data_IF_382860266528
#
_entry.id   IF_382860266528
#
_cell.length_a   1.000
_cell.length_b   1.000
_cell.length_c   1.000
_cell.angle_alpha   90.00
_cell.angle_beta   90.00
_cell.angle_gamma   90.00
#
_symmetry.space_group_name_H-M   'P 1'
#
loop_
_entity.id
_entity.type
_entity.pdbx_description
1 polymer ?
#
# COMPACT_ATOMS: atom_id res chain seq x y z
N UNK A 1 0.93 -23.23 33.97
CA UNK A 1 1.12 -22.62 32.97
C UNK A 1 0.25 -22.92 31.34
N UNK A 2 -0.40 -22.48 30.87
CA UNK A 2 -1.17 -22.22 30.04
C UNK A 2 -0.84 -22.06 28.28
N UNK A 3 -1.48 -22.99 27.97
CA UNK A 3 -0.45 -23.69 26.28
C UNK A 3 -0.48 -22.07 25.41
N UNK A 4 -1.69 -20.81 25.78
CA UNK A 4 -1.39 -19.45 25.42
C UNK A 4 -0.29 -19.02 25.79
N UNK A 5 0.48 -19.22 26.63
CA UNK A 5 1.54 -18.60 27.39
C UNK A 5 2.86 -19.07 26.10
N UNK A 6 2.89 -20.45 25.65
CA UNK A 6 3.82 -21.21 25.12
C UNK A 6 3.96 -20.95 23.96
N UNK A 7 2.50 -20.53 23.35
CA UNK A 7 2.64 -19.57 21.94
C UNK A 7 2.68 -18.40 21.87
N UNK A 8 2.50 -17.80 22.86
CA UNK A 8 3.47 -16.33 22.40
C UNK A 8 4.77 -16.29 23.00
N UNK A 9 5.55 -17.28 23.74
CA UNK A 9 6.63 -17.24 23.65
C UNK A 9 7.66 -17.77 22.33
N UNK A 10 6.90 -18.88 21.70
CA UNK A 10 7.19 -19.27 20.39
C UNK A 10 6.58 -18.07 19.32
N UNK A 11 6.23 -17.66 19.39
CA UNK A 11 6.24 -16.40 18.42
C UNK A 11 6.55 -15.41 18.40
N UNK A 12 6.51 -14.58 19.81
CA UNK A 12 8.02 -13.44 20.12
C UNK A 12 9.57 -13.99 20.46
N UNK A 13 9.75 -14.72 19.29
CA UNK A 13 11.25 -15.22 18.99
C UNK A 13 12.28 -14.50 19.58
N UNK A 14 13.10 -15.63 20.47
CA UNK A 14 13.99 -14.88 21.54
C UNK A 14 14.61 -13.49 21.62
N UNK A 15 13.86 -12.49 22.09
CA UNK A 15 14.46 -11.48 22.88
C UNK A 15 15.50 -11.14 23.70
N UNK A 16 15.54 -12.35 24.16
CA UNK A 16 17.27 -12.62 25.20
C UNK A 16 18.78 -11.43 24.62
N UNK A 17 19.03 -11.90 23.93
CA UNK A 17 20.14 -11.31 23.12
C UNK A 17 20.45 -10.13 23.16
N UNK A 18 18.97 -9.15 22.52
CA UNK A 18 19.01 -8.46 22.16
C UNK A 18 19.02 -6.94 23.53
N UNK A 19 18.63 -7.54 24.60
CA UNK A 19 19.14 -7.12 26.01
C UNK A 19 20.87 -6.97 26.36
N UNK A 20 21.40 -8.03 26.17
CA UNK A 20 23.56 -7.56 25.99
C UNK A 20 23.85 -7.05 25.05
N UNK A 21 23.18 -7.41 24.11
CA UNK A 21 23.74 -6.20 22.94
C UNK A 21 23.57 -4.64 23.25
N UNK A 22 22.19 -4.37 23.29
CA UNK A 22 22.11 -2.92 24.30
C UNK A 22 23.00 -2.63 25.06
N UNK A 23 22.90 -3.43 26.35
CA UNK A 23 24.04 -3.39 26.91
C UNK A 23 25.40 -3.24 27.09
N UNK A 24 26.02 -3.86 26.10
CA UNK A 24 27.12 -3.67 25.33
C UNK A 24 27.47 -2.10 24.63
N UNK A 25 26.36 -1.49 24.34
CA UNK A 25 26.18 -0.33 23.48
C UNK A 25 26.40 0.79 24.40
N UNK A 26 26.03 0.78 25.68
CA UNK A 26 25.98 1.66 26.61
C UNK A 26 26.99 2.29 27.39
N UNK A 27 27.69 0.95 27.32
CA UNK A 27 29.10 1.09 28.05
C UNK A 27 30.57 1.31 27.07
N UNK A 28 29.90 1.45 26.11
CA UNK A 28 31.30 1.11 25.00
C UNK A 28 31.74 2.56 23.82
N UNK A 29 30.58 3.66 24.35
CA UNK A 29 31.11 4.98 24.55
C UNK A 29 31.01 5.93 23.02
N UNK A 30 30.82 5.07 22.27
CA UNK A 30 31.19 5.79 20.48
C UNK A 30 30.04 6.31 20.03
N UNK A 31 29.97 7.86 20.25
CA UNK A 31 29.20 8.71 19.78
C UNK A 31 29.31 8.81 17.73
N UNK A 32 28.47 8.39 17.32
CA UNK A 32 28.02 8.25 15.62
C UNK A 32 27.07 9.64 15.23
N UNK A 33 27.75 10.44 14.33
CA UNK A 33 26.69 11.71 14.20
C UNK A 33 25.32 11.44 14.03
N UNK A 34 24.47 12.40 14.25
CA UNK A 34 23.05 12.53 14.29
C UNK A 34 22.30 11.89 13.25
N UNK A 35 21.90 10.62 12.98
CA UNK A 35 20.77 10.04 12.32
C UNK A 35 19.50 11.52 12.38
N UNK A 36 18.97 12.00 11.19
CA UNK A 36 18.05 12.36 10.99
C UNK A 36 16.97 11.15 11.16
N UNK A 37 16.01 11.17 11.68
CA UNK A 37 14.92 10.30 12.08
C UNK A 37 14.07 10.11 11.24
N UNK A 38 13.92 9.18 10.20
CA UNK A 38 12.57 8.61 9.45
C UNK A 38 10.97 8.64 10.52
N UNK A 39 10.75 8.41 11.68
CA UNK A 39 9.82 8.80 12.50
C UNK A 39 8.69 8.87 12.15
N UNK A 40 8.47 9.54 11.12
CA UNK A 40 7.01 10.01 10.96
C UNK A 40 6.32 8.87 10.21
N UNK A 41 7.03 8.38 9.07
CA UNK A 41 6.43 7.85 7.51
C UNK A 41 6.28 5.93 7.72
N UNK A 42 6.95 5.49 9.10
CA UNK A 42 6.68 4.14 9.29
C UNK A 42 5.85 3.81 10.43
N UNK A 43 4.64 4.55 10.58
CA UNK A 43 3.39 5.04 11.54
C UNK A 43 2.32 5.10 10.67
N UNK A 44 2.41 5.70 9.27
CA UNK A 44 1.49 5.59 7.98
C UNK A 44 1.57 4.16 7.45
N UNK A 45 2.77 4.19 6.90
CA UNK A 45 2.86 2.71 6.76
C UNK A 45 1.91 1.23 7.34
N UNK A 46 2.70 1.77 8.92
CA UNK A 46 1.56 0.60 9.53
C UNK A 46 0.14 0.85 9.62
N UNK A 47 -0.55 1.51 9.53
CA UNK A 47 -2.07 1.89 9.22
C UNK A 47 -2.32 1.37 7.94
N UNK A 48 -1.92 2.03 6.95
CA UNK A 48 -1.83 0.97 5.50
C UNK A 48 -1.17 0.07 5.56
N UNK A 49 -0.50 -0.38 6.45
CA UNK A 49 -0.30 -2.67 6.22
C UNK A 49 -1.24 -2.96 6.70
N UNK A 50 -1.62 -2.58 8.31
CA UNK A 50 -3.07 -2.80 9.26
C UNK A 50 -4.56 -3.26 8.32
N UNK A 51 -4.25 -2.22 7.20
CA UNK A 51 -5.58 -2.52 6.01
C UNK A 51 -5.44 -3.59 4.94
N UNK A 52 -4.01 -4.33 4.79
CA UNK A 52 -3.80 -4.53 3.66
C UNK A 52 -3.36 -6.16 4.40
N UNK A 53 -3.28 -6.36 6.04
CA UNK A 53 -3.42 -7.82 6.40
C UNK A 53 -4.85 -8.34 7.12
N UNK A 54 -6.03 -7.17 6.94
CA UNK A 54 -7.35 -8.31 6.97
C UNK A 54 -7.81 -9.08 5.99
N UNK A 55 -7.28 -9.60 5.00
CA UNK A 55 -7.46 -10.46 4.02
C UNK A 55 -7.30 -11.73 4.36
N UNK A 56 -7.83 -12.40 5.13
CA UNK A 56 -8.10 -13.95 5.62
C UNK A 56 -9.52 -14.51 5.91
N UNK A 57 -10.38 -15.27 5.58
CA UNK A 57 -11.11 -16.10 5.54
C UNK A 57 -12.38 -15.50 5.69
N UNK A 58 -13.68 -15.28 4.92
CA UNK A 58 -14.60 -16.56 4.93
C UNK A 58 -15.60 -16.41 3.88
N UNK A 59 -15.63 -17.71 2.65
CA UNK A 59 -17.36 -17.85 2.02
C UNK A 59 -18.40 -17.00 2.10
N UNK A 60 -18.67 -17.22 0.94
CA UNK A 60 -19.53 -17.40 0.10
C UNK A 60 -21.63 -16.91 0.17
N UNK A 61 -21.76 -16.82 -1.41
CA UNK A 61 -23.02 -16.43 -2.11
C UNK A 61 -23.92 -15.82 -1.79
N UNK A 62 -24.15 -14.58 -2.94
CA UNK A 62 -25.26 -14.72 -3.85
C UNK A 62 -26.06 -13.37 -3.47
N UNK A 63 -26.00 -12.60 -4.57
CA UNK A 63 -27.30 -12.05 -5.45
C UNK A 63 -27.30 -10.90 -5.65
N UNK A 64 -26.68 -10.14 -6.97
CA UNK A 64 -27.79 -9.54 -7.68
C UNK A 64 -28.03 -7.37 -8.05
N UNK A 65 -27.21 -7.02 -8.40
CA UNK A 65 -27.35 -5.71 -9.23
C UNK A 65 -28.21 -4.49 -8.80
N UNK A 66 -27.63 -3.16 -9.11
CA UNK A 66 -28.00 -2.97 -10.23
C UNK A 66 -27.30 -1.39 -10.80
N UNK A 67 -26.47 -1.53 -12.28
CA UNK A 67 -26.81 -0.48 -13.22
C UNK A 67 -26.57 0.78 -12.82
N UNK A 68 -25.91 1.30 -12.70
CA UNK A 68 -25.94 3.23 -13.91
C UNK A 68 -25.91 4.57 -12.88
N UNK A 69 -24.28 4.45 -12.46
CA UNK A 69 -23.75 5.61 -12.36
C UNK A 69 -23.08 6.74 -13.11
N UNK A 70 -23.48 7.39 -13.41
CA UNK A 70 -22.42 8.45 -14.01
C UNK A 70 -21.03 8.90 -12.66
N UNK A 71 -19.98 8.43 -12.46
CA UNK A 71 -18.77 8.84 -11.84
C UNK A 71 -19.20 10.16 -11.19
N UNK A 72 -19.21 10.12 -9.45
CA UNK A 72 -18.53 11.40 -8.69
C UNK A 72 -17.19 11.00 -7.67
N UNK A 73 -16.60 11.77 -7.47
CA UNK A 73 -15.42 11.49 -6.26
C UNK A 73 -16.41 11.67 -5.03
N UNK A 74 -16.44 10.72 -4.26
CA UNK A 74 -16.80 10.48 -2.96
C UNK A 74 -16.14 11.67 -2.18
N UNK A 75 -16.71 13.04 -2.28
CA UNK A 75 -16.19 13.84 -0.79
C UNK A 75 -16.10 13.50 0.42
N UNK A 76 -17.14 12.72 1.09
CA UNK A 76 -16.82 12.22 2.26
C UNK A 76 -15.69 11.66 2.53
N UNK A 77 -15.61 10.55 1.73
CA UNK A 77 -13.94 9.92 1.53
C UNK A 77 -13.05 10.67 1.91
N UNK A 78 -13.31 11.66 0.57
CA UNK A 78 -12.17 12.56 0.28
C UNK A 78 -11.89 13.57 2.16
N UNK A 79 -12.75 13.87 2.52
CA UNK A 79 -12.49 14.91 3.67
C UNK A 79 -12.31 14.02 4.93
N UNK A 80 -12.30 12.67 4.95
CA UNK A 80 -12.36 11.89 6.29
C UNK A 80 -10.92 11.28 5.92
N UNK A 81 -10.22 10.78 4.96
CA UNK A 81 -8.90 10.37 5.12
C UNK A 81 -8.04 11.61 4.56
N UNK A 82 -8.22 12.86 4.53
CA UNK A 82 -7.63 14.03 4.68
C UNK A 82 -7.60 14.50 5.97
N UNK A 83 -8.71 14.37 6.72
CA UNK A 83 -8.57 14.75 8.25
C UNK A 83 -7.98 13.86 8.69
N UNK A 84 -7.97 12.74 8.70
CA UNK A 84 -6.66 11.74 9.14
C UNK A 84 -5.72 11.61 9.12
N UNK A 85 -5.07 11.90 7.91
CA UNK A 85 -3.61 11.77 7.17
C UNK A 85 -3.14 13.43 7.97
N UNK A 86 -3.93 14.38 8.53
CA UNK A 86 -3.75 15.73 8.75
C UNK A 86 -3.24 15.67 9.90
N UNK A 87 -3.24 14.49 11.05
CA UNK A 87 -2.91 14.57 12.12
C UNK A 87 -1.47 14.30 12.21
N UNK A 88 -1.08 13.29 11.22
CA UNK A 88 0.36 12.89 11.31
C UNK A 88 1.22 14.37 10.78
N UNK A 89 0.61 14.43 9.47
CA UNK A 89 1.64 15.16 8.30
C UNK A 89 1.72 16.99 8.37
N UNK A 90 0.17 17.24 9.05
CA UNK A 90 -0.21 18.79 8.95
C UNK A 90 -0.54 19.15 7.76
N UNK A 91 -1.44 20.40 7.61
CA UNK A 91 -2.04 20.27 6.37
C UNK A 91 -0.90 20.87 5.23
N UNK A 92 -0.96 20.02 3.77
CA UNK A 92 -0.45 21.06 3.30
C UNK A 92 -1.30 20.67 1.66
N UNK A 93 -0.57 21.22 0.59
CA UNK A 93 -0.69 21.28 -0.72
C UNK A 93 -1.12 19.62 -1.27
N UNK A 94 0.37 19.09 -0.80
CA UNK A 94 1.03 17.98 -1.40
C UNK A 94 0.03 16.59 -0.84
N UNK A 95 -0.30 16.89 0.54
CA UNK A 95 -1.10 16.01 1.18
C UNK A 95 -2.40 16.07 0.94
N UNK A 96 -3.31 17.28 0.10
CA UNK A 96 -4.36 17.07 -0.01
C UNK A 96 -4.55 16.07 -1.73
N UNK A 97 -3.39 16.91 -2.58
CA UNK A 97 -2.91 15.77 -4.03
C UNK A 97 -3.32 14.68 -3.55
N UNK A 98 -2.19 14.31 -2.35
CA UNK A 98 -1.68 12.07 -2.10
C UNK A 98 -3.13 11.58 -1.92
N UNK A 99 -3.46 11.99 -1.28
CA UNK A 99 -5.37 11.80 -0.87
C UNK A 99 -5.90 11.64 -1.94
N UNK A 100 -6.46 12.69 -2.37
CA UNK A 100 -7.42 12.62 -3.86
C UNK A 100 -6.55 11.84 -4.86
N UNK A 101 -5.36 11.60 -4.92
CA UNK A 101 -4.62 10.41 -6.13
C UNK A 101 -5.14 9.15 -5.69
N UNK A 102 -4.71 8.99 -4.59
CA UNK A 102 -5.00 7.61 -3.91
C UNK A 102 -6.78 7.36 -4.22
N UNK A 103 -7.64 8.16 -4.05
CA UNK A 103 -8.83 7.72 -4.75
C UNK A 103 -9.59 7.53 -5.86
N UNK A 104 -8.32 8.09 -6.71
CA UNK A 104 -8.59 8.29 -8.44
C UNK A 104 -8.14 6.45 -8.50
N UNK A 105 -6.58 6.25 -7.96
CA UNK A 105 -6.05 5.21 -8.02
C UNK A 105 -7.05 3.47 -7.37
N UNK A 106 -7.68 4.24 -6.57
CA UNK A 106 -8.61 2.68 -6.19
C UNK A 106 -10.23 2.78 -6.85
N UNK A 107 -10.79 4.22 -7.49
CA UNK A 107 -11.97 4.29 -8.31
C UNK A 107 -11.74 3.38 -9.41
N UNK A 108 -9.91 3.77 -10.05
CA UNK A 108 -9.69 3.21 -11.70
C UNK A 108 -9.65 1.68 -11.74
N UNK A 109 -9.04 1.42 -11.15
CA UNK A 109 -9.20 0.05 -10.75
C UNK A 109 -10.81 -0.99 -10.25
N UNK A 110 -11.41 -0.24 -9.86
CA UNK A 110 -12.85 -0.67 -9.66
C UNK A 110 -13.34 -0.51 -11.23
N UNK A 111 -13.11 0.74 -11.38
CA UNK A 111 -13.97 0.88 -12.83
C UNK A 111 -13.10 -0.27 -13.92
N UNK A 112 -12.20 -0.64 -14.20
CA UNK A 112 -11.37 -1.00 -14.74
C UNK A 112 -12.26 -2.75 -15.05
N UNK A 113 -12.20 -3.10 -13.33
CA UNK A 113 -12.85 -4.28 -12.96
C UNK A 113 -14.40 -4.58 -13.43
N UNK A 114 -15.03 -3.12 -13.42
CA UNK A 114 -16.57 -3.60 -14.09
C UNK A 114 -16.61 -4.05 -15.67
N UNK A 115 -15.39 -2.61 -16.14
CA UNK A 115 -15.27 -3.00 -17.66
C UNK A 115 -15.18 -4.16 -18.11
N UNK A 116 -14.50 -5.24 -17.45
CA UNK A 116 -13.89 -6.41 -17.69
C UNK A 116 -15.21 -7.16 -17.36
N UNK A 117 -16.53 -7.08 -16.72
CA UNK A 117 -17.61 -7.71 -16.52
C UNK A 117 -17.42 -8.19 -14.67
N UNK A 118 -16.79 -7.22 -13.84
CA UNK A 118 -17.28 -7.36 -12.54
C UNK A 118 -18.27 -6.83 -12.13
N UNK A 119 -19.04 -7.29 -11.44
CA UNK A 119 -20.45 -6.87 -10.54
C UNK A 119 -20.42 -6.79 -9.32
N UNK A 120 -20.31 -5.93 -8.61
CA UNK A 120 -20.05 -5.30 -7.41
C UNK A 120 -21.33 -5.54 -6.89
N UNK A 121 -21.08 -6.24 -5.58
CA UNK A 121 -22.43 -6.60 -4.90
C UNK A 121 -22.40 -5.79 -3.27
N UNK A 122 -22.80 -5.09 -3.61
CA UNK A 122 -22.94 -4.09 -2.56
C UNK A 122 -23.22 -4.84 -1.29
N UNK A 123 -24.70 -5.61 -0.90
CA UNK A 123 -25.15 -6.30 -0.08
C UNK A 123 -24.31 -6.92 0.59
N UNK A 124 -23.51 -7.98 -0.22
CA UNK A 124 -22.69 -8.36 0.58
C UNK A 124 -21.52 -7.60 1.98
N UNK A 125 -21.05 -6.92 0.74
CA UNK A 125 -20.12 -5.28 1.34
C UNK A 125 -20.96 -4.97 2.72
N UNK A 126 -22.01 -4.55 2.57
CA UNK A 126 -22.72 -4.30 3.53
C UNK A 126 -22.94 -5.09 4.70
N UNK A 127 -23.03 -6.19 4.35
CA UNK A 127 -23.33 -7.35 5.67
C UNK A 127 -21.95 -7.42 5.92
N UNK A 128 -20.79 -7.58 5.61
CA UNK A 128 -19.59 -7.61 5.95
C UNK A 128 -19.12 -6.79 7.09
N UNK A 129 -19.67 -5.11 6.50
CA UNK A 129 -19.30 -3.91 7.51
C UNK A 129 -19.95 -3.96 8.26
N UNK A 130 -21.36 -4.63 8.01
CA UNK A 130 -22.24 -4.61 9.50
C UNK A 130 -21.87 -5.84 10.59
N UNK A 131 -21.42 -6.96 10.04
CA UNK A 131 -20.49 -7.79 11.16
C UNK A 131 -19.42 -7.40 11.69
N UNK A 132 -18.64 -6.72 11.27
CA UNK A 132 -17.23 -6.48 11.39
C UNK A 132 -17.82 -5.38 12.28
N UNK A 133 -18.39 -4.32 12.07
CA UNK A 133 -18.82 -3.04 13.28
C UNK A 133 -19.25 -3.92 14.21
N UNK A 134 -20.25 -4.84 14.28
CA UNK A 134 -20.92 -5.60 15.70
C UNK A 134 -19.77 -6.12 16.34
N UNK A 135 -18.79 -7.38 15.66
CA UNK A 135 -17.71 -7.74 16.25
C UNK A 135 -16.81 -6.70 17.17
N UNK A 136 -16.38 -5.58 16.05
CA UNK A 136 -15.84 -4.49 16.81
C UNK A 136 -15.69 -4.03 18.55
N UNK A 137 -17.53 -3.66 18.37
CA UNK A 137 -17.81 -3.51 20.11
C UNK A 137 -18.32 -4.42 20.75
N UNK A 138 -18.62 -6.12 20.49
CA UNK A 138 -19.64 -6.87 20.86
C UNK A 138 -18.50 -6.78 22.22
N UNK A 139 -16.83 -6.77 22.41
CA UNK A 139 -16.12 -6.99 23.66
C UNK A 139 -16.37 -5.84 24.69
N UNK A 140 -17.15 -4.89 24.44
CA UNK A 140 -16.98 -3.29 25.15
C UNK A 140 -18.17 -3.39 25.46
N UNK A 141 -17.81 -2.85 27.16
CA UNK A 141 -18.93 -2.03 28.01
C UNK A 141 -19.24 -1.07 27.91
N UNK A 142 -20.25 -0.34 27.88
CA UNK A 142 -21.00 0.88 27.62
C UNK A 142 -20.16 1.97 28.11
N UNK A 143 -19.47 2.17 29.01
CA UNK A 143 -18.63 2.71 29.32
C UNK A 143 -17.10 2.90 29.01
N UNK A 144 -16.71 1.80 28.26
CA UNK A 144 -15.64 1.70 26.83
C UNK A 144 -16.01 2.16 25.73
N UNK A 145 -17.11 1.40 25.45
CA UNK A 145 -17.95 2.78 24.27
C UNK A 145 -17.50 3.81 24.19
N UNK A 146 -18.51 4.48 25.34
CA UNK A 146 -18.34 6.17 24.77
C UNK A 146 -17.07 6.35 25.09
N UNK A 147 -15.81 6.15 25.75
CA UNK A 147 -14.62 6.39 25.56
C UNK A 147 -14.45 6.20 24.24
N UNK A 148 -14.36 5.30 23.50
CA UNK A 148 -13.69 5.05 22.45
C UNK A 148 -14.26 5.97 21.01
N UNK A 149 -15.55 6.02 21.52
CA UNK A 149 -16.30 6.68 20.07
C UNK A 149 -16.02 8.39 20.65
N UNK A 150 -15.74 9.13 22.27
CA UNK A 150 -14.86 10.34 21.96
C UNK A 150 -14.31 10.50 21.39
N UNK A 151 -13.30 9.31 21.81
CA UNK A 151 -11.33 9.35 21.62
C UNK A 151 -11.85 9.23 20.27
N UNK A 152 -12.19 8.51 18.91
CA UNK A 152 -12.24 8.61 17.69
C UNK A 152 -12.98 9.93 17.10
N UNK A 153 -13.84 10.75 17.73
CA UNK A 153 -14.08 11.98 17.44
C UNK A 153 -13.54 13.02 17.72
N UNK A 154 -12.48 12.85 18.93
CA UNK A 154 -12.22 14.37 19.27
C UNK A 154 -10.43 13.97 18.20
N UNK A 155 -9.62 12.58 18.24
CA UNK A 155 -8.68 12.38 17.22
C UNK A 155 -8.86 12.53 16.08
N UNK A 156 -9.82 12.02 14.98
CA UNK A 156 -9.81 11.51 13.87
C UNK A 156 -10.86 12.67 13.28
N UNK A 157 -11.90 13.54 14.02
CA UNK A 157 -12.86 14.38 13.70
C UNK A 157 -14.15 13.36 12.65
N UNK A 158 -14.52 11.88 13.00
CA UNK A 158 -15.34 11.19 12.63
C UNK A 158 -15.71 10.30 13.76
N UNK A 159 -17.14 9.81 13.51
CA UNK A 159 -17.22 8.63 14.12
C UNK A 159 -16.92 7.20 13.94
N UNK A 160 -16.90 5.77 14.46
CA UNK A 160 -16.79 4.87 13.61
C UNK A 160 -17.87 4.78 12.79
N UNK A 161 -19.36 4.65 12.76
CA UNK A 161 -20.32 4.68 11.70
C UNK A 161 -19.59 5.04 10.43
N UNK A 162 -19.36 6.72 10.54
CA UNK A 162 -18.75 7.08 9.18
C UNK A 162 -17.32 6.16 9.02
N UNK A 163 -16.73 5.58 9.97
CA UNK A 163 -15.65 4.84 9.34
C UNK A 163 -15.83 3.20 8.73
N UNK A 164 -16.69 3.09 9.50
CA UNK A 164 -17.13 1.34 8.66
C UNK A 164 -17.62 1.73 7.74
N UNK A 165 -19.08 2.41 7.70
CA UNK A 165 -19.45 2.83 6.55
C UNK A 165 -19.00 3.61 5.23
N UNK A 166 -18.15 4.29 5.40
CA UNK A 166 -17.59 5.18 4.59
C UNK A 166 -16.23 4.17 3.75
N UNK A 167 -14.94 4.59 5.06
CA UNK A 167 -14.22 4.38 4.60
C UNK A 167 -13.80 2.33 4.59
N UNK A 168 -14.42 1.59 5.37
CA UNK A 168 -14.07 0.03 4.97
C UNK A 168 -15.07 -0.53 3.96
N UNK A 169 -15.77 0.52 3.62
CA UNK A 169 -16.85 -0.48 2.61
C UNK A 169 -16.29 -0.18 1.14
N UNK A 170 -15.26 1.46 1.40
CA UNK A 170 -14.65 1.70 0.09
C UNK A 170 -13.55 0.66 0.10
N UNK A 171 -12.61 0.23 1.03
CA UNK A 171 -11.44 -0.71 0.95
C UNK A 171 -12.17 -1.95 0.73
N UNK A 172 -13.24 -2.65 1.23
CA UNK A 172 -13.78 -4.05 0.61
C UNK A 172 -14.19 -3.98 -0.55
N UNK A 173 -15.20 -2.64 -1.37
CA UNK A 173 -15.05 -2.28 -2.64
C UNK A 173 -13.49 -2.82 -3.52
N UNK A 174 -12.32 -1.99 -3.21
CA UNK A 174 -11.34 -2.10 -3.92
C UNK A 174 -10.84 -3.49 -3.68
N UNK A 175 -10.32 -4.06 -2.74
CA UNK A 175 -10.40 -5.23 -2.45
C UNK A 175 -11.23 -6.76 -3.14
N UNK A 176 -12.50 -6.21 -3.48
CA UNK A 176 -13.15 -7.24 -4.03
C UNK A 176 -12.86 -7.39 -5.38
N UNK A 177 -12.80 -5.92 -5.74
CA UNK A 177 -12.45 -5.98 -7.72
C UNK A 177 -11.16 -6.01 -7.88
N UNK A 178 -9.82 -5.90 -6.49
CA UNK A 178 -8.63 -6.69 -6.91
C UNK A 178 -8.47 -8.07 -6.95
N UNK A 179 -8.61 -8.76 -6.10
CA UNK A 179 -9.27 -10.04 -5.56
C UNK A 179 -10.09 -10.93 -7.24
N UNK A 180 -11.33 -10.37 -7.67
CA UNK A 180 -11.88 -10.77 -9.23
C UNK A 180 -10.47 -10.43 -10.20
N UNK A 181 -9.51 -9.66 -10.19
CA UNK A 181 -9.26 -9.28 -11.79
C UNK A 181 -7.84 -10.61 -11.26
N UNK A 182 -7.38 -10.52 -10.26
CA UNK A 182 -6.67 -11.89 -9.97
C UNK A 182 -6.89 -13.06 -10.22
N UNK A 183 -8.29 -13.44 -9.81
CA UNK A 183 -9.04 -14.51 -9.95
C UNK A 183 -9.31 -15.46 -11.53
N UNK A 184 -9.63 -13.97 -12.42
CA UNK A 184 -10.22 -13.66 -13.36
C UNK A 184 -8.76 -14.03 -15.00
N UNK A 185 -7.56 -14.62 -14.15
CA UNK A 185 -6.44 -14.40 -15.32
C UNK A 185 -6.24 -13.63 -16.25
N UNK A 186 -6.44 -12.27 -16.20
CA UNK A 186 -6.38 -11.27 -17.11
C UNK A 186 -5.05 -11.55 -17.53
N UNK A 187 -5.02 -11.99 -19.16
CA UNK A 187 -3.65 -12.14 -19.77
C UNK A 187 -3.48 -10.58 -20.34
N UNK A 188 -3.97 -9.45 -20.13
CA UNK A 188 -3.38 -7.99 -20.07
C UNK A 188 -2.46 -7.57 -19.42
N UNK A 189 -0.79 -7.31 -19.83
CA UNK A 189 -0.17 -6.46 -19.06
C UNK A 189 -0.79 -5.26 -18.85
N UNK A 190 -1.69 -4.79 -18.67
CA UNK A 190 -2.40 -3.39 -18.45
C UNK A 190 -2.16 -3.01 -17.20
N UNK A 191 -1.25 -1.86 -17.07
CA UNK A 191 -0.30 -1.13 -15.54
C UNK A 191 -1.62 -0.62 -14.85
N UNK A 192 -1.10 -0.25 -13.72
CA UNK A 192 -2.07 0.70 -13.11
C UNK A 192 -2.41 2.08 -13.59
N UNK A 193 -1.05 2.42 -14.10
CA UNK A 193 -0.86 3.82 -14.56
C UNK A 193 -2.03 4.16 -15.75
N UNK A 194 -2.29 2.71 -16.44
CA UNK A 194 -2.69 2.91 -17.80
C UNK A 194 -4.56 2.95 -17.68
N UNK A 195 -4.58 2.14 -16.45
CA UNK A 195 -5.90 1.80 -16.05
C UNK A 195 -6.24 3.58 -15.26
N UNK A 196 -5.30 4.28 -14.76
CA UNK A 196 -5.60 5.18 -13.92
C UNK A 196 -5.98 6.38 -15.40
N UNK A 197 -5.00 6.63 -16.31
CA UNK A 197 -5.21 7.30 -16.68
C UNK A 197 -6.27 7.62 -17.77
N UNK A 198 -6.55 6.68 -18.35
CA UNK A 198 -7.96 6.07 -18.97
C UNK A 198 -9.24 6.33 -18.29
N UNK A 199 -9.47 6.18 -16.91
CA UNK A 199 -10.10 6.61 -16.32
C UNK A 199 -10.35 7.80 -16.29
N UNK A 200 -9.03 9.07 -15.71
CA UNK A 200 -9.17 10.00 -15.58
C UNK A 200 -9.48 10.76 -16.81
N UNK A 201 -9.11 11.02 -18.22
CA UNK A 201 -9.40 10.79 -19.74
C UNK A 201 -11.01 10.78 -19.82
N UNK A 202 -11.62 9.36 -19.40
CA UNK A 202 -13.10 9.53 -19.42
C UNK A 202 -14.04 10.47 -18.41
N UNK A 203 -13.11 10.40 -17.26
CA UNK A 203 -14.18 11.55 -16.39
C UNK A 203 -13.42 12.95 -15.86
N UNK A 204 -12.48 13.11 -16.63
CA UNK A 204 -11.62 14.64 -16.25
C UNK A 204 -13.01 15.90 -16.15
N UNK A 205 -13.99 16.26 -16.76
CA UNK A 205 -14.80 16.77 -16.65
C UNK A 205 -15.28 17.27 -14.91
N UNK A 206 -15.66 15.93 -14.31
CA UNK A 206 -16.05 15.88 -12.84
C UNK A 206 -14.93 15.96 -11.94
N UNK A 207 -13.71 15.13 -11.78
CA UNK A 207 -12.54 15.20 -11.49
C UNK A 207 -12.05 16.52 -11.30
N UNK A 208 -11.98 17.37 -12.47
CA UNK A 208 -11.46 18.52 -12.27
C UNK A 208 -12.23 19.75 -11.64
N UNK A 209 -13.78 19.23 -11.47
CA UNK A 209 -14.79 20.07 -10.88
C UNK A 209 -14.43 19.91 -9.38
N UNK A 210 -14.13 19.03 -9.10
CA UNK A 210 -13.83 18.14 -7.67
C UNK A 210 -12.57 19.11 -7.19
N UNK A 211 -11.41 19.08 -8.29
CA UNK A 211 -10.20 20.01 -7.50
C UNK A 211 -10.47 21.30 -7.40
N UNK A 212 -11.01 21.96 -7.69
CA UNK A 212 -11.51 23.51 -8.00
C UNK A 212 -12.14 23.92 -7.06
N UNK A 213 -13.27 22.94 -6.48
CA UNK A 213 -13.93 22.71 -5.22
C UNK A 213 -13.68 22.67 -4.01
N UNK A 214 -12.40 21.86 -3.82
CA UNK A 214 -11.73 21.46 -2.97
C UNK A 214 -10.35 22.01 -2.85
N UNK A 215 -9.72 22.75 -3.83
CA UNK A 215 -8.62 23.64 -3.50
C UNK A 215 -7.44 22.63 -3.79
N UNK A 216 -7.55 21.69 -4.41
CA UNK A 216 -6.19 20.83 -4.64
C UNK A 216 -5.45 21.27 -5.96
N UNK A 217 -4.66 21.18 -5.62
CA UNK A 217 -3.76 21.93 -6.24
C UNK A 217 -3.39 20.80 -7.16
N UNK A 218 -3.24 20.80 -8.83
CA UNK A 218 -2.62 19.86 -9.65
C UNK A 218 -0.64 19.25 -9.45
N UNK A 219 -0.65 18.38 -9.19
CA UNK A 219 0.82 18.20 -8.85
C UNK A 219 1.33 16.95 -9.40
N UNK A 220 0.87 16.50 -10.55
CA UNK A 220 0.66 15.07 -10.92
C UNK A 220 2.18 14.84 -11.58
N UNK A 221 3.29 15.72 -12.36
CA UNK A 221 4.62 15.83 -12.48
C UNK A 221 5.06 15.39 -11.14
N UNK A 222 4.92 16.27 -10.13
CA UNK A 222 5.36 15.93 -9.41
C UNK A 222 5.23 14.29 -8.24
N UNK A 223 4.55 13.79 -8.86
CA UNK A 223 4.29 12.34 -7.80
C UNK A 223 4.24 11.20 -9.18
N UNK A 224 4.90 11.40 -10.25
CA UNK A 224 4.60 10.54 -11.00
C UNK A 224 5.73 9.34 -11.36
N UNK A 225 6.80 9.97 -10.60
CA UNK A 225 8.15 8.94 -10.09
C UNK A 225 8.81 8.85 -9.04
N UNK A 226 9.05 8.02 -8.45
CA UNK A 226 9.84 7.52 -7.65
C UNK A 226 11.32 7.29 -7.55
N UNK A 227 12.35 6.91 -6.74
CA UNK A 227 13.42 6.61 -6.70
C UNK A 227 13.29 5.92 -5.91
N UNK A 228 14.04 4.30 -6.34
CA UNK A 228 14.49 2.84 -5.29
C UNK A 228 16.20 3.01 -5.53
N UNK A 229 16.56 3.04 -4.08
CA UNK A 229 18.12 2.50 -4.48
C UNK A 229 18.42 1.46 -3.35
N UNK A 230 19.12 0.73 -4.06
CA UNK A 230 19.56 -0.95 -3.22
C UNK A 230 20.62 -1.33 -4.52
N UNK A 231 20.71 -2.41 -4.17
CA UNK A 231 22.04 -3.09 -4.93
C UNK A 231 21.35 -4.55 -6.02
N UNK A 232 21.90 -3.66 -6.96
CA UNK A 232 21.51 -4.66 -8.47
C UNK A 232 21.91 -6.76 -7.67
N UNK A 233 21.17 -6.90 -7.33
CA UNK A 233 21.36 -8.62 -6.70
C UNK A 233 21.18 -9.71 -7.85
N UNK A 234 20.13 -9.84 -9.28
CA UNK A 234 20.44 -10.85 -10.45
C UNK A 234 19.90 -10.03 -11.33
N UNK A 235 20.56 -10.02 -12.31
CA UNK A 235 19.91 -9.68 -13.65
C UNK A 235 19.60 -10.54 -14.77
N UNK A 236 18.53 -10.89 -15.45
CA UNK A 236 18.47 -11.82 -16.35
C UNK A 236 17.70 -11.12 -17.44
N UNK A 237 18.41 -11.04 -18.44
CA UNK A 237 17.72 -10.56 -19.65
C UNK A 237 16.91 -8.96 -19.49
N UNK A 238 16.24 -9.12 -19.28
CA UNK A 238 15.11 -7.88 -19.45
C UNK A 238 14.66 -7.43 -17.99
N UNK A 239 14.75 -8.39 -17.11
CA UNK A 239 14.89 -8.29 -15.90
C UNK A 239 15.80 -7.91 -14.96
N UNK A 240 15.55 -7.34 -14.13
CA UNK A 240 16.70 -7.04 -12.22
C UNK A 240 16.09 -6.60 -11.06
N UNK A 241 16.62 -7.58 -10.62
CA UNK A 241 16.13 -7.62 -9.00
C UNK A 241 16.95 -6.64 -8.06
N UNK A 242 16.07 -5.38 -7.71
CA UNK A 242 17.17 -4.85 -6.23
C UNK A 242 16.49 -4.76 -5.16
N UNK A 243 17.90 -4.95 -4.34
CA UNK A 243 17.47 -5.08 -3.17
C UNK A 243 18.12 -4.38 -2.25
N UNK A 244 17.28 -4.53 -1.00
CA UNK A 244 17.91 -3.25 0.60
C UNK A 244 18.26 -4.78 1.41
N UNK A 245 19.45 -3.61 2.35
CA UNK A 245 19.94 -4.57 3.17
C UNK A 245 20.52 -6.10 3.02
N UNK A 246 20.91 -6.13 1.89
CA UNK A 246 21.45 -7.23 1.66
C UNK A 246 23.17 -6.84 0.98
N UNK A 247 24.31 -7.09 1.51
CA UNK A 247 25.43 -7.27 0.91
C UNK A 247 25.79 -8.05 -0.37
N UNK A 248 26.57 -7.96 -1.37
CA UNK A 248 26.91 -8.50 -2.60
C UNK A 248 27.21 -9.93 -1.65
N UNK A 249 28.27 -10.02 -0.90
CA UNK A 249 29.06 -11.17 -0.16
C UNK A 249 27.94 -11.72 0.92
N UNK A 250 26.84 -11.49 1.03
CA UNK A 250 25.75 -12.50 1.57
C UNK A 250 25.08 -13.55 0.64
N UNK A 251 25.17 -12.83 -0.30
CA UNK A 251 24.07 -13.73 -1.71
C UNK A 251 24.52 -13.99 -2.70
N UNK A 252 26.20 -13.78 -2.75
CA UNK A 252 27.01 -14.74 -4.70
C UNK A 252 26.34 -15.64 -4.35
N UNK A 253 25.91 -16.55 -3.30
CA UNK A 253 25.44 -18.02 -4.11
C UNK A 253 24.27 -18.34 -4.11
N UNK A 254 23.02 -17.38 -3.71
CA UNK A 254 21.74 -17.80 -3.81
C UNK A 254 20.87 -17.61 -4.65
N UNK A 255 19.87 -18.29 -4.98
CA UNK A 255 18.72 -18.25 -5.80
C UNK A 255 18.07 -16.70 -5.73
N UNK A 256 17.60 -16.45 -7.01
CA UNK A 256 16.78 -14.93 -6.59
C UNK A 256 15.96 -15.36 -5.85
N UNK A 257 15.00 -16.47 -5.47
CA UNK A 257 13.82 -16.62 -4.41
C UNK A 257 14.52 -16.85 -3.50
N UNK A 258 15.85 -17.43 -3.12
CA UNK A 258 16.49 -16.98 -1.92
C UNK A 258 16.84 -15.51 -1.21
N UNK A 259 17.31 -15.06 -2.18
CA UNK A 259 18.05 -13.57 -1.87
C UNK A 259 16.25 -12.45 -2.05
N UNK A 260 15.45 -13.07 -2.68
CA UNK A 260 13.89 -12.23 -2.21
C UNK A 260 13.68 -12.47 -0.20
N UNK A 261 13.95 -13.81 -0.11
CA UNK A 261 13.28 -14.03 1.38
C UNK A 261 14.34 -13.52 2.01
N UNK A 262 15.72 -13.42 2.01
CA UNK A 262 16.46 -13.11 2.65
C UNK A 262 16.79 -10.99 2.67
N UNK A 263 16.00 -10.64 2.05
CA UNK A 263 16.84 -8.98 2.06
C UNK A 263 15.32 -7.97 2.70
N UNK A 264 15.46 -7.13 3.25
CA UNK A 264 14.46 -6.53 4.44
C UNK A 264 13.70 -5.77 3.45
N UNK A 265 13.94 -5.79 1.92
CA UNK A 265 13.52 -5.20 0.98
C UNK A 265 13.80 -5.55 -0.22
N UNK A 266 13.07 -5.97 -1.03
CA UNK A 266 13.33 -6.37 -2.63
C UNK A 266 12.06 -5.47 -3.67
N UNK A 267 12.31 -5.40 -4.86
CA UNK A 267 11.78 -5.70 -6.22
C UNK A 267 12.20 -6.13 -7.72
N UNK A 268 11.57 -6.15 -7.80
CA UNK A 268 11.97 -6.75 -9.44
C UNK A 268 11.39 -5.17 -10.55
N UNK A 269 12.56 -4.91 -11.51
CA UNK A 269 12.06 -4.11 -12.38
C UNK A 269 12.53 -4.92 -13.97
N UNK A 270 11.33 -4.89 -14.55
CA UNK A 270 11.44 -5.72 -15.73
C UNK A 270 11.69 -3.96 -17.25
N UNK A 271 12.26 -4.59 -18.32
CA UNK A 271 12.92 -3.83 -19.23
C UNK A 271 12.42 -4.04 -20.45
N UNK A 272 12.18 -3.17 -21.84
CA UNK A 272 11.62 -3.15 -22.57
C UNK A 272 12.63 -3.95 -23.73
N UNK A 273 14.23 -3.09 -23.12
CA UNK A 273 15.59 -3.84 -23.84
C UNK A 273 16.66 -4.71 -22.95
N UNK A 274 17.30 -5.38 -23.41
CA UNK A 274 18.15 -5.74 -23.26
C UNK A 274 19.15 -4.61 -21.92
N UNK A 275 19.62 -5.44 -21.08
CA UNK A 275 20.30 -4.40 -19.75
C UNK A 275 21.76 -4.54 -19.99
N UNK A 276 22.35 -4.24 -20.83
CA UNK A 276 23.80 -3.94 -21.56
C UNK A 276 24.97 -3.14 -20.37
N UNK A 277 23.98 -2.34 -19.84
CA UNK A 277 24.56 -1.22 -19.02
C UNK A 277 24.99 -1.34 -17.12
N UNK A 278 24.04 -2.29 -17.00
CA UNK A 278 23.65 -2.69 -15.38
C UNK A 278 24.65 -3.82 -14.83
N UNK A 279 25.49 -3.31 -14.21
CA UNK A 279 26.83 -3.79 -13.01
C UNK A 279 25.80 -4.85 -12.08
N UNK A 280 25.92 -6.38 -12.25
CA UNK A 280 25.23 -7.05 -10.72
C UNK A 280 26.32 -6.69 -9.90
N UNK A 281 26.16 -6.40 -8.52
CA UNK A 281 26.38 -6.60 -7.03
C UNK A 281 26.61 -4.80 -7.14
N UNK A 282 26.30 -4.00 -7.91
CA UNK A 282 26.51 -2.33 -7.65
C UNK A 282 25.58 -1.89 -7.27
N UNK A 283 25.74 -0.88 -6.70
CA UNK A 283 24.73 -0.05 -5.92
C UNK A 283 24.10 0.97 -6.77
N UNK A 284 23.06 1.08 -7.50
CA UNK A 284 22.22 1.46 -8.47
C UNK A 284 20.93 1.85 -7.79
N UNK A 285 20.19 3.44 -8.28
CA UNK A 285 19.29 4.27 -7.93
C UNK A 285 18.12 3.80 -9.30
N UNK A 286 17.33 3.37 -8.83
CA UNK A 286 16.21 3.07 -10.05
C UNK A 286 15.43 4.30 -9.94
N UNK A 287 15.42 5.15 -11.09
CA UNK A 287 13.83 5.59 -11.37
C UNK A 287 12.45 5.33 -12.09
N UNK A 288 11.99 5.65 -11.38
CA UNK A 288 10.24 4.03 -11.82
C UNK A 288 9.08 5.10 -11.75
N UNK A 289 8.30 4.59 -12.68
CA UNK A 289 6.65 4.99 -12.29
C UNK A 289 6.18 3.94 -11.17
N UNK A 290 6.13 4.75 -10.09
CA UNK A 290 5.25 3.47 -8.74
C UNK A 290 4.07 3.12 -9.31
N UNK A 291 3.33 3.11 -10.62
CA UNK A 291 2.03 2.73 -11.14
C UNK A 291 2.46 1.90 -12.22
N UNK A 292 3.19 1.31 -12.77
CA UNK A 292 3.89 1.24 -14.08
C UNK A 292 4.10 -0.64 -13.28
N UNK A 293 2.80 -1.05 -12.38
CA UNK A 293 2.96 -2.99 -12.44
C UNK A 293 1.55 -3.01 -12.81
N UNK A 294 1.16 -4.47 -13.25
CA UNK A 294 0.23 -4.91 -13.47
C UNK A 294 -0.91 -5.05 -12.48
N UNK A 295 -2.16 -4.74 -13.42
CA UNK A 295 -3.28 -4.45 -11.90
C UNK A 295 -3.66 -6.13 -11.65
N UNK A 296 -3.27 -6.98 -12.15
CA UNK A 296 -3.43 -8.42 -11.51
C UNK A 296 -2.02 -9.12 -11.03
N UNK A 297 -1.73 -8.97 -9.96
CA UNK A 297 -0.33 -9.33 -9.71
C UNK A 297 -0.66 -10.46 -8.92
N UNK A 298 0.53 -11.50 -9.34
CA UNK A 298 0.75 -12.82 -8.84
C UNK A 298 1.23 -12.55 -6.74
N UNK A 299 0.84 -13.41 -6.22
CA UNK A 299 1.64 -12.86 -5.30
C UNK A 299 3.03 -13.04 -4.73
N UNK A 300 3.54 -12.20 -4.14
CA UNK A 300 4.63 -12.21 -3.57
C UNK A 300 5.72 -11.47 -4.62
N UNK A 301 5.18 -10.93 -5.94
CA UNK A 301 6.48 -10.64 -6.68
C UNK A 301 6.29 -9.24 -6.68
N UNK A 302 7.02 -8.31 -6.60
CA UNK A 302 6.53 -6.99 -7.35
C UNK A 302 7.24 -6.67 -8.38
N UNK A 303 7.05 -6.74 -9.38
CA UNK A 303 7.87 -6.22 -10.95
C UNK A 303 6.87 -4.86 -11.30
N UNK A 304 7.68 -3.91 -11.59
CA UNK A 304 7.60 -2.51 -12.10
C UNK A 304 8.38 -2.65 -13.52
N UNK A 305 7.25 -2.68 -14.72
CA UNK A 305 7.79 -2.48 -16.19
C UNK A 305 7.99 -0.58 -16.37
N UNK A 306 8.65 -0.48 -17.00
CA UNK A 306 8.73 0.97 -17.66
C UNK A 306 9.62 1.82 -16.73
N UNK A 307 11.21 1.14 -16.44
CA UNK A 307 11.95 2.19 -15.84
C UNK A 307 12.40 3.11 -17.03
N UNK A 308 12.41 4.39 -15.87
CA UNK A 308 13.03 5.71 -17.02
C UNK A 308 14.22 6.01 -16.74
N UNK A 309 14.80 5.71 -15.89
CA UNK A 309 16.43 5.65 -15.53
C UNK A 309 17.40 4.96 -14.22
N UNK A 310 18.70 4.81 -14.24
CA UNK A 310 19.15 4.23 -13.48
C UNK A 310 20.59 4.78 -13.32
N UNK A 311 20.71 4.64 -12.15
CA UNK A 311 22.52 5.53 -11.94
C UNK A 311 22.69 4.52 -11.11
N UNK A 312 24.09 4.13 -11.55
CA UNK A 312 25.35 3.41 -10.92
C UNK A 312 25.94 4.06 -10.33
N UNK A 313 26.37 3.74 -8.70
CA UNK A 313 26.71 4.97 -7.76
C UNK A 313 27.77 5.06 -7.83
N UNK A 314 28.77 4.12 -8.61
CA UNK A 314 30.23 3.83 -8.60
C UNK A 314 31.28 4.73 -9.64
N UNK A 315 30.63 6.00 -10.39
CA UNK A 315 31.02 7.17 -10.86
C UNK A 315 31.38 8.64 -10.23
#
# INVERSE_FOLDING_TARGET
>A
MNKVKKSLDAAAGDVFDDKEELKQRVLNGGRKPKRRNPFPVVASAIVLAAIVFITFNVLQNGSISTNGSTYKVDETLYDLMLHSERLDQGDSDELRYRVFQSILETDSVIDYASSLGYEEDRDEIDSIIKEQQQLFFDDLTEQQLKSIEKKQLENFGYNYDQYFKVILTYTHRYSNASNWLQQNDIEDETTQRQVLDTFKEKNWPVIKKFMVNKSIPDLSERFQFQEYDGVAASIDNEQVLVVQGLEPHDYVNMTPEEIESAAFDFVWFHFDKPIDDLKLHSQTIVTFDPLSYPVAQQEGKKIFNDVIKWIDSQE
#
